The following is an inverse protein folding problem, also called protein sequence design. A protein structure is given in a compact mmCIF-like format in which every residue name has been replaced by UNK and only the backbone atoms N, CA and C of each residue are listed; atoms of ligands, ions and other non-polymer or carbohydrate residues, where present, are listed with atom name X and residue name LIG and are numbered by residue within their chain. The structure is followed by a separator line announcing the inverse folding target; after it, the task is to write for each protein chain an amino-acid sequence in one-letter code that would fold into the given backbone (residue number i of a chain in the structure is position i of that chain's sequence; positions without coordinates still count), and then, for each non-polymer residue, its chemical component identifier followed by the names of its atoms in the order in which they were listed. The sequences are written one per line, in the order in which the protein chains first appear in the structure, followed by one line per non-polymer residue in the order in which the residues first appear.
data_IF_147446613795
#
_entry.id   IF_147446613795
#
_cell.length_a   1.000
_cell.length_b   1.000
_cell.length_c   1.000
_cell.angle_alpha   90.00
_cell.angle_beta   90.00
_cell.angle_gamma   90.00
#
_symmetry.space_group_name_H-M   'P 1'
#
loop_
_entity.id
_entity.type
_entity.pdbx_description
1 polymer ?
#
# COMPACT_ATOMS: atom_id res chain seq x y z
N UNK A 1 5.59 12.85 -13.84
CA UNK A 1 4.79 11.75 -13.99
C UNK A 1 3.69 11.48 -12.74
N UNK A 2 2.59 10.58 -13.35
CA UNK A 2 1.09 10.13 -12.44
C UNK A 2 1.74 9.08 -11.96
N UNK A 3 1.68 9.55 -10.72
CA UNK A 3 1.67 8.43 -9.60
C UNK A 3 0.57 7.99 -9.33
N UNK A 4 0.46 6.67 -9.35
CA UNK A 4 -1.03 6.31 -8.09
C UNK A 4 -0.46 5.26 -6.75
N UNK A 5 -0.83 5.54 -5.74
CA UNK A 5 -0.61 4.85 -4.54
C UNK A 5 -1.78 4.42 -3.36
N UNK A 6 -1.21 3.13 -3.38
CA UNK A 6 -2.15 2.40 -2.57
C UNK A 6 -2.12 1.80 -1.43
N UNK A 7 -3.16 2.42 0.13
CA UNK A 7 -2.81 2.10 1.07
C UNK A 7 -3.72 0.91 1.59
N UNK A 8 -2.91 -0.03 2.01
CA UNK A 8 -3.93 -1.08 2.68
C UNK A 8 -4.25 -1.02 3.47
N UNK A 9 -4.32 0.43 4.41
CA UNK A 9 -5.07 0.64 6.02
C UNK A 9 -5.84 1.38 6.06
N UNK A 10 -6.56 1.98 7.09
CA UNK A 10 -7.63 2.78 6.78
C UNK A 10 -7.43 3.93 7.60
N UNK A 11 -7.57 5.50 7.07
CA UNK A 11 -7.27 6.08 7.52
C UNK A 11 -7.87 7.40 8.48
N UNK A 12 -8.79 6.13 8.56
CA UNK A 12 -9.63 6.40 9.97
C UNK A 12 -8.99 6.67 11.50
N UNK A 13 -7.77 5.64 11.31
CA UNK A 13 -6.97 5.77 12.54
C UNK A 13 -5.83 6.03 11.84
N UNK A 14 -5.12 6.30 12.62
CA UNK A 14 -3.65 7.05 13.09
C UNK A 14 -2.85 5.63 12.12
N UNK A 15 -1.83 5.91 11.75
CA UNK A 15 -0.71 4.46 11.79
C UNK A 15 0.77 5.27 10.71
N UNK A 16 1.76 4.57 11.22
CA UNK A 16 2.94 5.01 10.67
C UNK A 16 2.65 4.44 9.06
N UNK A 17 1.74 3.53 8.80
CA UNK A 17 2.00 3.24 6.97
C UNK A 17 1.05 4.83 6.57
N UNK A 18 0.38 4.68 6.86
CA UNK A 18 -0.89 5.80 6.66
C UNK A 18 0.04 7.66 6.50
N UNK A 19 0.38 7.68 7.52
CA UNK A 19 1.01 8.88 7.97
C UNK A 19 2.25 8.48 6.22
N UNK A 20 3.22 7.86 6.46
CA UNK A 20 4.09 7.68 5.60
C UNK A 20 4.41 7.68 4.15
N UNK A 21 2.64 7.59 3.53
CA UNK A 21 2.29 7.74 2.63
C UNK A 21 1.84 8.66 2.18
N UNK A 22 1.39 9.04 3.12
CA UNK A 22 1.01 11.06 2.99
C UNK A 22 2.07 11.81 2.70
N UNK A 23 2.94 12.09 3.76
CA UNK A 23 4.03 12.76 3.63
C UNK A 23 5.11 12.28 2.12
N UNK A 24 5.07 10.92 1.70
CA UNK A 24 5.58 11.22 0.45
C UNK A 24 4.97 11.26 -0.42
N UNK A 25 3.11 11.07 -0.81
CA UNK A 25 2.99 11.81 -1.73
C UNK A 25 2.42 13.25 -1.74
N UNK A 26 3.03 13.82 -0.27
CA UNK A 26 3.04 15.36 -0.29
C UNK A 26 4.28 15.55 -0.98
N UNK A 27 5.61 14.97 -1.07
CA UNK A 27 6.96 15.37 -1.34
C UNK A 27 6.75 15.07 -3.06
N UNK A 28 6.12 14.04 -3.31
CA UNK A 28 6.30 13.73 -4.98
C UNK A 28 5.16 15.18 -5.89
N UNK A 29 4.28 15.52 -4.89
CA UNK A 29 3.55 16.62 -5.84
C UNK A 29 4.45 18.27 -5.31
N UNK A 30 4.94 18.23 -4.43
CA UNK A 30 6.16 19.50 -4.26
C UNK A 30 6.94 19.38 -5.13
N UNK A 31 7.47 17.66 -5.69
CA UNK A 31 8.01 17.80 -6.67
C UNK A 31 7.66 17.62 -8.45
N UNK A 32 6.41 18.04 -8.32
CA UNK A 32 6.01 18.53 -9.47
C UNK A 32 5.20 17.38 -10.18
N UNK A 33 4.99 16.29 -9.35
CA UNK A 33 4.27 15.28 -10.11
C UNK A 33 2.80 14.94 -9.87
N UNK A 34 2.02 14.59 -10.60
CA UNK A 34 0.59 14.38 -10.05
C UNK A 34 0.70 12.45 -9.42
N UNK A 35 -0.31 13.35 -8.65
CA UNK A 35 -0.44 12.11 -7.24
C UNK A 35 -1.46 12.48 -6.98
N UNK A 36 -2.30 10.58 -7.22
CA UNK A 36 -3.73 10.51 -6.31
C UNK A 36 -3.27 9.26 -5.41
N UNK A 37 -4.09 9.10 -4.40
CA UNK A 37 -3.56 8.13 -3.12
C UNK A 37 -5.23 7.32 -3.16
N UNK A 38 -5.27 5.77 -2.78
CA UNK A 38 -6.56 5.21 -2.47
C UNK A 38 -6.55 4.37 -0.99
N UNK A 39 -7.12 4.21 -0.43
CA UNK A 39 -7.43 3.30 0.57
C UNK A 39 -8.71 3.74 1.10
N UNK A 40 -8.78 2.58 2.34
CA UNK A 40 -10.00 2.70 3.17
C UNK A 40 -9.93 3.65 3.57
N UNK A 41 -11.27 4.45 3.82
CA UNK A 41 -11.74 5.94 4.81
C UNK A 41 -13.21 6.22 4.65
N UNK A 42 -14.07 6.58 5.82
CA UNK A 42 -15.26 6.86 5.75
C UNK A 42 -14.73 8.65 5.16
N UNK A 43 -16.64 8.55 4.69
CA UNK A 43 -16.43 10.34 3.90
C UNK A 43 -16.19 11.63 4.99
N UNK A 44 -16.49 10.95 6.24
CA UNK A 44 -16.43 12.14 7.47
C UNK A 44 -14.90 12.35 7.96
N UNK A 45 -13.93 11.31 7.34
CA UNK A 45 -12.38 11.82 7.74
C UNK A 45 -11.71 12.83 6.98
N UNK A 46 -11.72 13.80 7.88
CA UNK A 46 -10.71 14.45 6.86
C UNK A 46 -9.20 13.86 6.55
N UNK A 47 -9.25 14.15 4.89
CA UNK A 47 -8.28 13.86 4.32
C UNK A 47 -7.58 14.87 3.10
N UNK A 48 -6.16 15.15 2.61
CA UNK A 48 -5.97 16.04 1.95
C UNK A 48 -6.60 15.86 0.01
N UNK A 49 -6.93 16.43 -0.53
CA UNK A 49 -7.85 16.18 -1.63
C UNK A 49 -7.39 15.41 -2.74
N UNK A 50 -6.30 14.85 -2.45
CA UNK A 50 -5.37 14.12 -3.80
C UNK A 50 -5.70 12.28 -3.00
N UNK A 51 -6.38 11.90 -1.64
CA UNK A 51 -6.77 10.99 -1.33
C UNK A 51 -8.69 10.94 -1.93
N UNK A 52 -8.23 9.66 -2.52
CA UNK A 52 -9.69 8.71 -2.99
C UNK A 52 -10.59 8.07 -1.71
N UNK A 53 -11.22 8.03 -1.47
CA UNK A 53 -11.91 7.59 0.13
C UNK A 53 -12.41 6.63 -0.68
N UNK A 54 -12.13 5.50 0.02
CA UNK A 54 -12.36 4.04 -0.75
C UNK A 54 -13.66 3.49 0.21
N UNK A 55 -14.22 4.01 1.32
CA UNK A 55 -15.23 3.59 2.23
C UNK A 55 -15.12 2.91 3.14
N UNK A 56 -15.87 2.78 4.35
CA UNK A 56 -15.16 2.00 5.56
C UNK A 56 -14.21 0.73 5.63
N UNK A 57 -13.47 0.77 6.60
CA UNK A 57 -12.84 -0.20 6.86
C UNK A 57 -13.63 -1.56 7.98
N UNK A 58 -13.16 -2.61 8.20
CA UNK A 58 -13.56 -3.45 8.90
C UNK A 58 -12.13 -3.99 10.11
N UNK A 59 -12.19 -4.43 11.01
CA UNK A 59 -11.44 -4.87 12.25
C UNK A 59 -11.25 -6.37 11.73
N UNK A 60 -9.81 -6.47 11.32
CA UNK A 60 -9.76 -7.75 11.24
C UNK A 60 -8.41 -8.32 11.80
N UNK A 61 -7.78 -9.67 12.66
CA UNK A 61 -7.19 -9.74 13.11
C UNK A 61 -5.75 -10.02 11.59
N UNK A 62 -4.66 -9.49 12.00
CA UNK A 62 -3.87 -9.33 11.07
C UNK A 62 -2.26 -9.12 11.74
N UNK A 63 -1.83 -10.25 11.35
CA UNK A 63 -0.36 -10.30 11.69
C UNK A 63 0.56 -9.82 13.45
N UNK A 64 -0.61 -10.34 14.61
CA UNK A 64 -0.64 -10.52 15.65
C UNK A 64 -1.06 -8.87 16.30
N UNK A 65 -1.50 -7.89 15.69
CA UNK A 65 -2.30 -6.74 15.78
C UNK A 65 -3.99 -6.64 15.18
N UNK A 66 -4.97 -6.23 14.97
CA UNK A 66 -6.16 -5.60 14.97
C UNK A 66 -5.80 -4.43 13.61
N UNK A 67 -6.04 -4.91 11.95
CA UNK A 67 -5.75 -3.88 11.16
C UNK A 67 -7.34 -3.79 10.51
N UNK A 68 -7.93 -2.35 9.98
CA UNK A 68 -8.87 -2.07 9.68
C UNK A 68 -8.40 -2.11 8.08
N UNK A 69 -9.26 -3.49 7.41
CA UNK A 69 -9.10 -3.55 6.31
C UNK A 69 -10.16 -3.70 5.30
N UNK A 70 -10.40 -3.46 3.72
CA UNK A 70 -11.36 -3.61 2.93
C UNK A 70 -11.35 -4.55 1.92
N UNK A 71 -12.38 -4.86 2.04
CA UNK A 71 -12.63 -6.34 0.96
C UNK A 71 -13.98 -5.87 0.27
N UNK A 72 -13.84 -6.62 -0.95
CA UNK A 72 -15.14 -7.43 -1.76
C UNK A 72 -15.01 -6.85 -3.16
N UNK A 73 -16.65 -6.90 -3.59
CA UNK A 73 -16.63 -6.38 -5.07
C UNK A 73 -16.31 -4.77 -5.49
N UNK A 74 -17.56 -4.23 -4.06
CA UNK A 74 -16.84 -2.94 -4.00
C UNK A 74 -15.73 -2.45 -4.34
N UNK A 75 -14.57 -2.32 -3.51
CA UNK A 75 -13.27 -2.39 -3.39
C UNK A 75 -12.57 -2.81 -4.78
N UNK A 76 -13.05 -3.57 -5.26
CA UNK A 76 -12.41 -4.20 -6.73
C UNK A 76 -12.84 -3.04 -7.58
N UNK A 77 -14.20 -2.44 -7.59
CA UNK A 77 -14.94 -1.75 -8.49
C UNK A 77 -14.36 -0.27 -8.39
N UNK A 78 -14.15 0.25 -7.15
CA UNK A 78 -13.40 1.29 -6.74
C UNK A 78 -11.34 1.39 -7.19
N UNK A 79 -11.17 0.36 -6.83
CA UNK A 79 -9.87 0.03 -7.38
C UNK A 79 -9.41 0.10 -8.81
N UNK A 80 -10.21 -0.25 -9.72
CA UNK A 80 -10.51 -0.11 -10.79
C UNK A 80 -10.46 1.03 -11.92
N UNK A 81 -11.66 1.70 -11.15
CA UNK A 81 -11.67 3.17 -11.28
C UNK A 81 -10.68 4.08 -10.98
N UNK A 82 -10.20 3.74 -10.22
CA UNK A 82 -9.37 4.65 -9.75
C UNK A 82 -7.73 4.48 -10.57
N UNK A 83 -7.27 3.29 -10.63
CA UNK A 83 -6.80 2.93 -11.93
C UNK A 83 -6.83 3.82 -13.19
N UNK A 84 -8.39 3.38 -13.64
CA UNK A 84 -8.69 3.52 -15.19
C UNK A 84 -8.75 5.47 -15.03
N UNK A 85 -9.21 5.96 -14.03
CA UNK A 85 -9.25 7.36 -13.94
C UNK A 85 -8.09 8.27 -13.81
N UNK A 86 -6.99 7.38 -13.18
CA UNK A 86 -5.70 8.32 -12.88
C UNK A 86 -4.57 8.40 -14.02
N UNK A 87 -5.07 6.88 -15.01
CA UNK A 87 -4.20 6.94 -15.98
C UNK A 87 -2.63 6.91 -15.83
N UNK A 88 -1.89 6.37 -14.85
CA UNK A 88 -0.85 6.61 -13.77
C UNK A 88 0.07 6.04 -14.35
N UNK A 89 1.26 6.35 -14.98
CA UNK A 89 2.88 5.82 -15.26
C UNK A 89 2.96 4.91 -14.49
N UNK A 90 2.97 5.04 -13.18
CA UNK A 90 3.56 4.06 -11.98
C UNK A 90 2.43 4.13 -10.90
N UNK A 91 1.59 2.38 -10.11
CA UNK A 91 1.36 2.54 -9.28
C UNK A 91 1.69 1.76 -8.09
N UNK A 92 2.40 2.70 -7.69
CA UNK A 92 2.97 2.26 -6.03
C UNK A 92 1.87 1.57 -5.08
N UNK A 93 2.02 0.32 -4.44
CA UNK A 93 1.34 -0.65 -4.52
C UNK A 93 2.04 -0.77 -2.65
N UNK A 94 1.38 -0.54 -1.32
CA UNK A 94 1.90 -0.76 0.22
C UNK A 94 1.27 -1.91 0.45
N UNK A 95 2.38 -2.76 1.22
CA UNK A 95 2.08 -3.75 1.41
C UNK A 95 0.98 -4.70 0.68
N UNK A 96 1.76 -5.20 -0.23
CA UNK A 96 1.05 -5.65 -2.01
C UNK A 96 0.42 -7.38 -1.40
N UNK A 97 0.30 -7.74 -0.48
CA UNK A 97 0.18 -9.34 0.33
C UNK A 97 -0.89 -8.78 1.37
N UNK A 98 -1.22 -7.30 1.93
CA UNK A 98 -2.36 -7.52 2.49
C UNK A 98 -4.04 -7.77 1.78
N UNK A 99 -4.58 -8.44 3.06
CA UNK A 99 -5.54 -8.67 1.97
C UNK A 99 -6.87 -7.26 1.80
N UNK A 100 -6.81 -6.63 1.25
CA UNK A 100 -7.41 -4.86 1.38
C UNK A 100 -7.03 -4.39 -0.32
N UNK A 101 -7.31 -2.72 -0.52
CA UNK A 101 -7.19 -2.30 -1.40
C UNK A 101 -5.47 -2.97 -2.50
N UNK A 102 -4.82 -3.12 -1.08
CA UNK A 102 -3.20 -3.35 -2.08
C UNK A 102 -3.50 -4.43 -2.70
N UNK A 103 -3.94 -6.02 -2.22
CA UNK A 103 -3.85 -7.07 -2.52
C UNK A 103 -5.06 -6.62 -4.21
N UNK A 104 -6.10 -6.43 -3.80
CA UNK A 104 -6.81 -5.97 -5.24
C UNK A 104 -6.30 -5.02 -6.24
N UNK A 105 -5.41 -4.19 -5.94
CA UNK A 105 -4.70 -3.67 -7.09
C UNK A 105 -3.55 -4.52 -7.22
N UNK A 106 -2.84 -5.07 -6.84
CA UNK A 106 -1.89 -6.18 -7.36
C UNK A 106 -2.66 -6.75 -8.42
N UNK A 107 -3.80 -7.82 -8.21
CA UNK A 107 -4.45 -8.52 -8.94
C UNK A 107 -4.69 -7.74 -10.03
N UNK A 108 -5.42 -6.44 -10.17
CA UNK A 108 -6.39 -6.04 -11.23
C UNK A 108 -5.37 -5.47 -12.50
N UNK A 109 -4.45 -4.68 -11.46
CA UNK A 109 -3.33 -3.69 -12.16
C UNK A 109 -2.61 -4.39 -13.00
N UNK A 110 -2.42 -3.77 -14.99
CA UNK A 110 -1.79 -4.02 -15.54
C UNK A 110 -0.51 -2.84 -15.80
N UNK A 111 0.47 -2.78 -15.76
CA UNK A 111 1.59 -1.38 -16.18
C UNK A 111 2.75 -1.53 -15.38
N UNK A 112 3.74 -0.36 -15.36
CA UNK A 112 4.55 -0.83 -13.79
C UNK A 112 4.12 -0.65 -12.76
N UNK A 113 4.51 -1.86 -11.58
CA UNK A 113 4.32 -1.79 -10.41
C UNK A 113 5.39 -1.71 -9.63
N UNK A 114 5.55 -0.73 -8.45
CA UNK A 114 6.23 -1.03 -7.15
C UNK A 114 5.41 -0.83 -6.16
N UNK A 115 6.18 -1.55 -5.54
CA UNK A 115 5.93 -2.35 -3.85
C UNK A 115 6.39 -1.98 -2.95
N UNK A 116 6.34 -1.44 -1.87
CA UNK A 116 6.87 -1.19 -0.37
C UNK A 116 6.02 -1.97 0.39
N UNK A 117 6.79 -2.92 1.12
CA UNK A 117 7.39 -3.67 2.29
C UNK A 117 7.50 -3.19 3.76
N UNK A 118 6.39 -3.13 4.54
CA UNK A 118 6.20 -2.04 5.70
C UNK A 118 6.56 -3.42 7.73
N UNK A 119 5.72 -4.34 7.24
CA UNK A 119 5.70 -5.54 7.63
C UNK A 119 6.66 -6.31 8.04
N UNK A 120 7.41 -6.57 9.38
CA UNK A 120 7.48 -7.92 9.49
C UNK A 120 7.01 -8.87 10.26
N UNK A 121 6.17 -9.96 9.75
CA UNK A 121 5.12 -10.49 10.49
C UNK A 121 6.19 -12.52 10.99
N UNK A 122 6.08 -12.92 11.92
CA UNK A 122 6.35 -14.23 12.18
C UNK A 122 5.79 -15.40 11.11
N UNK A 123 6.61 -16.26 10.62
CA UNK A 123 6.02 -16.75 9.21
C UNK A 123 4.35 -17.42 9.27
N UNK A 124 3.56 -16.63 8.41
CA UNK A 124 1.87 -17.18 8.16
C UNK A 124 1.51 -18.48 7.97
N UNK A 125 1.51 -19.55 8.30
CA UNK A 125 1.13 -20.53 7.60
C UNK A 125 0.20 -20.28 6.87
N UNK A 126 -1.04 -18.95 6.55
CA UNK A 126 -1.97 -19.08 5.97
C UNK A 126 -1.35 -18.08 4.59
N UNK A 127 -0.26 -17.25 4.37
CA UNK A 127 0.77 -16.50 3.69
C UNK A 127 1.05 -18.13 3.03
N UNK A 128 2.20 -18.93 3.66
CA UNK A 128 2.47 -20.05 2.54
C UNK A 128 1.62 -20.84 1.71
N UNK A 129 0.55 -21.25 2.36
CA UNK A 129 -0.47 -21.50 1.27
C UNK A 129 -1.35 -20.74 0.33
N UNK A 130 -0.91 -19.77 0.58
CA UNK A 130 -1.61 -18.62 -0.38
C UNK A 130 -0.27 -18.36 -1.58
N UNK A 131 1.25 -18.95 -1.02
CA UNK A 131 1.98 -18.17 -1.82
C UNK A 131 1.87 -18.74 -3.50
N UNK A 132 1.28 -19.92 -3.99
CA UNK A 132 1.24 -20.29 -5.19
C UNK A 132 0.38 -19.37 -6.31
N UNK A 133 -1.11 -19.54 -5.25
CA UNK A 133 -1.95 -18.00 -5.81
C UNK A 133 -1.43 -16.62 -6.08
N UNK A 134 -0.84 -16.41 -5.27
CA UNK A 134 -0.16 -15.01 -5.20
C UNK A 134 1.07 -14.64 -6.23
N UNK A 135 2.10 -15.80 -6.17
CA UNK A 135 3.11 -15.67 -7.12
C UNK A 135 2.72 -14.62 -8.46
N UNK A 136 2.05 -15.58 -9.36
CA UNK A 136 1.97 -14.72 -10.72
C UNK A 136 1.54 -13.47 -10.73
N UNK A 137 1.20 -13.00 -9.42
CA UNK A 137 0.32 -11.41 -9.23
C UNK A 137 2.11 -10.49 -8.68
N UNK A 138 2.60 -11.34 -7.77
CA UNK A 138 3.69 -10.54 -7.32
C UNK A 138 5.03 -10.44 -8.25
N UNK A 139 4.83 -11.21 -9.05
CA UNK A 139 5.95 -11.49 -10.61
C UNK A 139 5.11 -10.39 -11.24
N UNK A 140 4.65 -9.73 -11.48
CA UNK A 140 3.93 -8.36 -12.32
C UNK A 140 4.85 -6.92 -11.54
N UNK A 141 5.19 -7.09 -10.09
CA UNK A 141 6.02 -5.83 -9.45
C UNK A 141 7.74 -5.69 -10.02
N UNK A 142 7.71 -4.61 -10.47
CA UNK A 142 8.81 -4.22 -11.32
C UNK A 142 9.76 -3.75 -10.16
N UNK A 143 9.62 -3.17 -8.99
CA UNK A 143 10.48 -2.78 -8.09
C UNK A 143 9.64 -2.54 -6.74
N UNK A 144 10.67 -3.53 -6.11
CA UNK A 144 10.14 -3.75 -4.36
C UNK A 144 11.26 -2.85 -3.60
N UNK A 145 10.75 -2.41 -2.50
CA UNK A 145 11.28 -1.22 -1.30
C UNK A 145 10.81 -2.13 0.01
N UNK A 146 12.19 -2.08 0.79
CA UNK A 146 11.51 -2.51 1.98
C UNK A 146 12.06 -1.69 2.95
N UNK A 147 11.28 -1.37 3.97
CA UNK A 147 11.85 -0.13 5.00
C UNK A 147 12.50 -0.01 6.22
N UNK A 148 13.06 -1.70 6.13
CA UNK A 148 14.19 -2.16 7.09
C UNK A 148 14.54 -3.59 6.84
N UNK A 149 15.22 -3.52 7.20
CA UNK A 149 16.25 -5.42 6.98
C UNK A 149 15.45 -6.44 7.82
N UNK A 150 14.92 -6.46 8.32
CA UNK A 150 13.54 -7.46 9.28
C UNK A 150 12.55 -7.06 8.14
N UNK A 151 11.87 -6.69 7.82
CA UNK A 151 11.07 -6.44 6.33
C UNK A 151 11.60 -6.96 4.98
N UNK A 152 13.08 -6.63 4.88
CA UNK A 152 13.12 -7.21 3.91
C UNK A 152 13.81 -8.71 3.98
N UNK A 153 14.23 -9.37 4.92
CA UNK A 153 14.29 -10.67 5.46
C UNK A 153 12.78 -11.67 5.52
N UNK A 154 12.21 -11.18 5.65
CA UNK A 154 10.68 -11.62 5.68
C UNK A 154 10.01 -11.33 3.98
N UNK A 155 10.06 -10.87 3.50
CA UNK A 155 9.89 -10.46 2.24
C UNK A 155 10.78 -11.49 1.13
N UNK A 156 12.02 -11.89 1.52
CA UNK A 156 12.46 -12.67 0.34
C UNK A 156 12.43 -14.14 0.95
N UNK A 157 12.48 -14.03 2.37
CA UNK A 157 11.91 -15.51 2.73
C UNK A 157 11.02 -16.13 2.33
N UNK A 158 9.60 -15.46 2.82
CA UNK A 158 8.13 -15.95 2.55
C UNK A 158 7.80 -15.68 0.81
N UNK A 159 7.90 -14.25 0.49
CA UNK A 159 7.47 -13.92 -0.82
C UNK A 159 8.16 -13.77 -1.79
N UNK A 160 9.66 -14.16 -2.08
CA UNK A 160 11.02 -14.07 -2.89
C UNK A 160 11.10 -12.28 -3.24
N UNK A 161 11.95 -12.81 -4.29
CA UNK A 161 12.22 -10.97 -4.63
C UNK A 161 13.49 -10.72 -4.15
N UNK A 162 14.23 -9.46 -4.17
CA UNK A 162 14.94 -8.89 -3.39
C UNK A 162 15.09 -7.02 -3.66
N UNK A 163 13.93 -6.63 -2.68
CA UNK A 163 13.93 -5.56 -2.85
C UNK A 163 14.77 -4.42 -2.27
N UNK A 164 14.98 -3.19 -2.44
CA UNK A 164 15.75 -2.38 -2.35
C UNK A 164 15.65 -1.38 -1.12
N UNK A 165 16.55 -1.85 0.38
CA UNK A 165 16.19 -0.99 1.21
C UNK A 165 16.21 0.63 1.08
N UNK A 166 15.40 1.03 1.54
CA UNK A 166 14.77 2.39 1.42
C UNK A 166 13.91 2.63 2.77
N UNK A 167 14.79 2.94 4.46
CA UNK A 167 13.99 3.02 5.50
C UNK A 167 13.07 4.56 5.41
N UNK A 168 11.46 4.46 5.55
CA UNK A 168 11.12 5.71 5.70
C UNK A 168 11.72 6.56 6.22
N UNK A 169 11.28 8.05 5.42
CA UNK A 169 11.53 9.30 6.00
C UNK A 169 10.98 9.91 6.73
N UNK A 170 10.64 11.20 7.89
CA UNK A 170 10.28 12.07 8.67
C UNK A 170 10.82 13.32 8.23
N UNK A 171 9.12 13.89 8.29
CA UNK A 171 9.63 15.28 8.32
C UNK A 171 9.39 15.98 9.63
N UNK A 172 11.05 16.62 9.70
CA UNK A 172 11.61 16.83 10.75
C UNK A 172 10.86 18.25 11.23
N UNK A 173 10.71 18.92 10.15
CA UNK A 173 9.46 20.16 10.82
C UNK A 173 8.58 20.42 11.60
N UNK A 174 8.03 19.48 11.26
CA UNK A 174 6.74 19.06 12.66
C UNK A 174 7.58 18.31 13.59
N UNK A 175 8.36 18.56 14.24
CA UNK A 175 9.31 18.36 15.37
C UNK A 175 10.14 19.46 16.07
N UNK A 176 10.11 20.31 14.88
CA UNK A 176 10.44 21.44 15.27
C UNK A 176 10.06 22.65 15.65
N UNK A 177 9.67 22.21 17.15
CA UNK A 177 9.18 23.22 17.96
C UNK A 177 9.85 23.73 19.41
#
# INVERSE_FOLDING_TARGET
MRIGIVCPYSFDEPGGVQAHILDLATVYIEQGHYVQVIGPASDSTPLPDFVVKGGPAFPIAYNGSVARLSVGPQVTRKVKRFIKDGDFDVLHIHEPNSPSFSMTALAVAQGPLVATYHASASSSLVLTLAKPFLAPFLEKIRGGIAVSDMARRWQVEQLGGDPVLIPNGVDTSVYAQ
#
